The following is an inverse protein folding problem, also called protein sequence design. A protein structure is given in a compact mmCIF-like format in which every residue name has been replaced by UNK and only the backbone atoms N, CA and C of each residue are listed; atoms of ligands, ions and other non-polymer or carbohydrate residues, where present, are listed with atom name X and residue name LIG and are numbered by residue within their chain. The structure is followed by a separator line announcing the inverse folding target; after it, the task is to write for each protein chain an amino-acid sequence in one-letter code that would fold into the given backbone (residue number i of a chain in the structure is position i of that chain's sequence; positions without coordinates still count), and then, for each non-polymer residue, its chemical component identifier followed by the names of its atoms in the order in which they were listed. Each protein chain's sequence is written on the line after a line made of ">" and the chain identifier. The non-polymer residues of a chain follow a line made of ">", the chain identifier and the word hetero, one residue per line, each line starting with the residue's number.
data_IF_664724304506
#
_entry.id   IF_664724304506
#
_cell.length_a   1.000
_cell.length_b   1.000
_cell.length_c   1.000
_cell.angle_alpha   90.00
_cell.angle_beta   90.00
_cell.angle_gamma   90.00
#
_symmetry.space_group_name_H-M   'P 1'
#
loop_
_entity.id
_entity.type
_entity.pdbx_description
1 polymer ?
#
# COMPACT_ATOMS: atom_id res chain seq x y z
N UNK A 1 -46.51 13.56 -23.63
CA UNK A 1 -45.23 13.13 -23.17
C UNK A 1 -44.21 14.46 -22.86
N UNK A 2 -44.57 16.10 -23.08
CA UNK A 2 -43.56 16.91 -23.02
C UNK A 2 -43.38 16.81 -21.72
N UNK A 3 -43.82 16.41 -20.69
CA UNK A 3 -43.31 16.20 -18.74
C UNK A 3 -42.37 15.70 -18.98
N UNK A 4 -42.31 14.54 -18.89
CA UNK A 4 -41.26 13.85 -18.56
C UNK A 4 -39.60 14.54 -18.80
N UNK A 5 -39.61 15.21 -19.79
CA UNK A 5 -37.77 15.44 -19.92
C UNK A 5 -37.86 16.71 -18.92
N UNK A 6 -38.88 17.59 -17.88
CA UNK A 6 -38.70 18.53 -17.15
C UNK A 6 -38.78 17.57 -15.79
N UNK A 7 -39.40 16.84 -15.61
CA UNK A 7 -39.28 15.67 -14.25
C UNK A 7 -37.62 15.47 -14.21
N UNK A 8 -37.17 14.92 -14.99
CA UNK A 8 -35.72 14.31 -15.12
C UNK A 8 -34.91 15.58 -15.06
N UNK A 9 -34.83 16.58 -15.00
CA UNK A 9 -34.36 17.59 -15.29
C UNK A 9 -34.34 18.10 -13.42
N UNK A 10 -35.46 18.07 -12.99
CA UNK A 10 -36.36 18.42 -11.42
C UNK A 10 -34.98 17.18 -10.77
N UNK A 11 -35.11 16.00 -11.13
CA UNK A 11 -34.28 14.73 -10.35
C UNK A 11 -32.71 14.73 -10.33
N UNK A 12 -31.99 15.36 -11.68
CA UNK A 12 -31.28 15.75 -11.67
C UNK A 12 -30.59 16.84 -10.84
N UNK A 13 -31.36 18.29 -10.61
CA UNK A 13 -30.83 19.37 -9.67
C UNK A 13 -31.00 18.90 -8.29
N UNK A 14 -31.72 17.86 -8.15
CA UNK A 14 -32.21 17.56 -6.56
C UNK A 14 -30.56 16.77 -6.22
N UNK A 15 -30.63 15.84 -6.88
CA UNK A 15 -29.03 14.77 -6.38
C UNK A 15 -28.11 15.89 -6.96
N UNK A 16 -27.60 17.06 -7.54
CA UNK A 16 -26.91 18.34 -7.43
C UNK A 16 -26.55 18.77 -6.52
N UNK A 17 -27.75 19.29 -5.75
CA UNK A 17 -28.03 19.64 -4.07
C UNK A 17 -27.63 19.07 -3.14
N UNK A 18 -28.19 18.20 -2.97
CA UNK A 18 -27.32 16.96 -2.01
C UNK A 18 -26.04 16.27 -2.10
N UNK A 19 -25.83 16.47 -2.93
CA UNK A 19 -24.05 16.08 -3.24
C UNK A 19 -22.75 17.63 -2.42
N UNK A 20 -23.65 18.71 -2.93
CA UNK A 20 -22.46 19.88 -2.18
C UNK A 20 -23.25 19.81 -0.40
N UNK A 21 -24.22 19.24 -0.26
CA UNK A 21 -24.54 19.35 1.62
C UNK A 21 -23.76 18.31 2.10
N UNK A 22 -23.08 16.85 1.24
CA UNK A 22 -22.47 15.95 1.90
C UNK A 22 -21.31 16.58 1.92
N UNK A 23 -20.86 17.06 1.21
CA UNK A 23 -19.46 17.98 0.83
C UNK A 23 -19.10 18.91 1.60
N UNK A 24 -20.15 19.84 2.43
CA UNK A 24 -20.18 20.62 3.22
C UNK A 24 -20.05 20.58 4.97
N UNK A 25 -20.85 19.15 5.30
CA UNK A 25 -20.81 18.67 6.30
C UNK A 25 -19.58 17.89 6.95
N UNK A 26 -18.73 17.23 5.64
CA UNK A 26 -17.33 16.66 6.19
C UNK A 26 -16.32 18.27 6.46
N UNK A 27 -16.77 19.10 7.52
CA UNK A 27 -15.96 19.44 8.31
C UNK A 27 -15.21 18.77 9.55
N UNK A 28 -14.25 17.46 9.19
CA UNK A 28 -12.93 17.52 9.69
C UNK A 28 -12.29 18.27 11.05
N UNK A 29 -13.29 17.95 11.80
CA UNK A 29 -12.75 18.83 13.39
C UNK A 29 -11.51 18.88 13.87
N UNK A 30 -10.29 19.11 13.28
CA UNK A 30 -9.02 19.00 13.48
C UNK A 30 -8.95 19.68 15.28
N UNK A 31 -9.34 19.18 15.69
CA UNK A 31 -8.37 19.98 17.32
C UNK A 31 -7.41 20.12 17.19
N UNK A 32 -6.78 21.17 17.40
CA UNK A 32 -5.56 21.90 18.03
C UNK A 32 -5.04 21.15 19.43
N UNK A 33 -4.94 19.86 19.16
CA UNK A 33 -4.17 19.07 20.59
C UNK A 33 -2.71 19.11 20.27
N UNK A 34 -2.22 20.28 20.89
CA UNK A 34 -0.65 20.18 21.17
C UNK A 34 -0.36 19.08 21.84
N UNK A 35 0.23 17.80 21.38
CA UNK A 35 0.69 16.60 21.96
C UNK A 35 2.08 15.96 20.98
N UNK A 36 3.27 16.52 21.34
CA UNK A 36 4.40 16.27 20.47
C UNK A 36 4.02 14.60 20.18
N UNK A 37 3.22 14.73 18.83
CA UNK A 37 3.25 13.23 18.17
C UNK A 37 5.53 13.10 17.94
N UNK A 38 5.78 12.30 18.42
CA UNK A 38 6.98 12.27 17.98
C UNK A 38 6.74 11.93 16.84
N UNK A 39 7.74 12.18 15.90
CA UNK A 39 8.25 12.24 14.29
C UNK A 39 8.02 10.98 14.50
N UNK A 40 7.19 9.84 14.50
CA UNK A 40 7.66 8.50 14.09
C UNK A 40 8.32 8.79 12.96
N UNK A 41 10.13 8.29 12.83
CA UNK A 41 10.46 8.21 12.13
C UNK A 41 10.06 7.49 10.65
N UNK A 42 9.43 8.14 9.68
CA UNK A 42 8.72 8.07 8.64
C UNK A 42 9.90 6.88 8.38
N UNK A 43 9.63 5.17 8.44
CA UNK A 43 10.56 4.19 7.64
C UNK A 43 10.74 4.40 6.17
N UNK A 44 12.01 5.12 5.92
CA UNK A 44 11.82 5.69 4.47
C UNK A 44 13.03 3.87 3.79
N UNK A 45 11.23 3.41 3.13
CA UNK A 45 11.27 2.27 2.31
C UNK A 45 12.16 2.40 1.46
N UNK A 46 12.81 3.50 1.03
CA UNK A 46 13.63 4.24 -0.33
C UNK A 46 15.14 3.70 0.72
N UNK A 47 15.27 4.33 2.09
CA UNK A 47 16.47 3.96 2.44
C UNK A 47 16.62 2.60 2.70
N UNK A 48 15.96 1.44 3.20
CA UNK A 48 15.84 0.21 3.24
C UNK A 48 15.94 -0.68 2.04
N UNK A 49 15.63 -0.55 0.98
CA UNK A 49 15.91 -0.56 -0.61
C UNK A 49 17.13 -0.21 -1.24
N UNK A 50 17.73 0.54 -0.37
CA UNK A 50 19.29 1.47 -0.97
C UNK A 50 20.25 0.20 -0.17
N UNK A 51 19.75 0.12 1.10
CA UNK A 51 20.98 -0.54 1.97
C UNK A 51 20.72 -2.17 2.19
N UNK A 52 19.84 -2.43 1.66
CA UNK A 52 19.33 -3.95 1.15
C UNK A 52 20.06 -4.64 0.79
N UNK A 53 20.45 -6.00 0.88
CA UNK A 53 20.95 -7.50 0.46
C UNK A 53 19.83 -7.30 -1.21
N UNK A 54 20.79 -7.12 -2.17
CA UNK A 54 20.15 -7.14 -3.45
C UNK A 54 20.38 -8.45 -4.19
N UNK A 55 19.35 -8.81 -4.49
CA UNK A 55 18.74 -10.29 -4.42
C UNK A 55 18.66 -11.09 -6.13
N UNK A 56 17.74 -9.40 -6.90
CA UNK A 56 17.05 -10.10 -7.86
C UNK A 56 16.35 -8.61 -8.75
N UNK A 57 16.34 -9.14 -9.99
CA UNK A 57 15.41 -8.34 -11.08
C UNK A 57 14.51 -8.86 -11.82
N UNK A 58 13.72 -9.07 -11.46
CA UNK A 58 12.13 -9.17 -11.85
C UNK A 58 11.61 -8.36 -12.97
N UNK A 59 11.79 -8.55 -14.25
CA UNK A 59 11.71 -7.78 -15.30
C UNK A 59 10.71 -6.88 -15.90
N UNK A 60 9.53 -7.84 -15.47
CA UNK A 60 7.97 -8.21 -15.60
C UNK A 60 6.98 -7.85 -14.42
N UNK A 61 7.48 -7.93 -13.36
CA UNK A 61 7.50 -7.15 -12.01
C UNK A 61 6.13 -7.13 -12.15
N UNK A 62 5.43 -5.70 -12.99
CA UNK A 62 4.34 -4.92 -12.90
C UNK A 62 3.08 -5.57 -13.50
N UNK A 63 3.34 -6.81 -14.39
CA UNK A 63 2.73 -7.45 -15.53
C UNK A 63 2.45 -9.12 -14.99
N UNK A 64 3.20 -9.60 -14.04
CA UNK A 64 2.68 -10.55 -13.11
C UNK A 64 1.32 -10.15 -12.30
N UNK A 65 0.52 -11.40 -12.56
CA UNK A 65 -0.61 -11.74 -11.60
C UNK A 65 -0.49 -11.88 -10.18
N UNK A 66 -1.50 -11.39 -9.24
CA UNK A 66 -1.17 -11.94 -8.00
C UNK A 66 -0.60 -12.67 -7.39
N UNK A 67 -1.15 -13.84 -7.88
CA UNK A 67 -0.69 -15.39 -7.13
C UNK A 67 0.96 -15.79 -8.06
N UNK A 68 1.40 -15.14 -9.32
CA UNK A 68 2.62 -15.35 -9.74
C UNK A 68 3.35 -14.35 -8.74
N UNK A 69 3.34 -13.52 -8.51
CA UNK A 69 3.99 -12.16 -7.17
C UNK A 69 4.01 -13.13 -5.82
N UNK A 70 2.70 -13.28 -5.15
CA UNK A 70 3.32 -14.31 -4.06
C UNK A 70 3.98 -15.64 -4.20
N UNK A 71 3.90 -16.34 -5.18
CA UNK A 71 4.29 -17.75 -5.61
C UNK A 71 6.03 -17.27 -5.60
N UNK A 72 6.47 -16.20 -5.95
CA UNK A 72 7.65 -15.28 -6.22
C UNK A 72 8.41 -15.18 -4.96
N UNK A 73 7.87 -14.22 -4.38
CA UNK A 73 7.73 -14.11 -2.06
C UNK A 73 7.85 -14.85 -1.62
N UNK A 74 6.99 -15.99 -1.52
CA UNK A 74 6.95 -17.48 -0.61
C UNK A 74 8.42 -18.02 -0.85
N UNK A 75 8.75 -18.24 -2.08
CA UNK A 75 9.87 -19.01 -2.47
C UNK A 75 11.01 -17.96 -2.35
N UNK A 76 11.39 -17.00 -2.28
CA UNK A 76 12.44 -15.93 -2.20
C UNK A 76 12.28 -15.82 -0.41
N UNK A 77 11.50 -16.06 0.52
CA UNK A 77 11.15 -15.87 1.66
C UNK A 77 11.60 -17.61 2.49
N UNK A 78 10.75 -18.72 1.80
CA UNK A 78 11.40 -19.79 2.07
C UNK A 78 13.19 -19.88 2.30
N UNK A 79 13.61 -19.62 0.80
CA UNK A 79 15.00 -19.83 0.66
C UNK A 79 15.85 -19.03 1.90
N UNK A 80 15.35 -18.27 2.76
CA UNK A 80 16.03 -17.58 3.74
C UNK A 80 15.63 -17.92 4.87
N UNK A 81 14.67 -19.13 5.12
CA UNK A 81 14.16 -20.13 6.61
C UNK A 81 12.95 -19.33 7.08
N UNK A 82 12.19 -18.37 5.90
CA UNK A 82 10.78 -17.72 6.36
C UNK A 82 9.67 -18.32 5.65
N UNK A 83 8.54 -18.01 6.30
CA UNK A 83 7.62 -18.68 6.09
C UNK A 83 6.19 -18.27 5.69
N UNK A 84 5.91 -17.55 6.89
CA UNK A 84 4.90 -16.46 7.22
C UNK A 84 4.66 -15.13 6.26
N UNK A 85 4.17 -14.50 5.14
CA UNK A 85 4.14 -13.69 4.35
C UNK A 85 2.85 -12.43 4.46
N UNK A 86 3.66 -11.47 4.87
CA UNK A 86 2.69 -10.08 5.10
C UNK A 86 2.76 -9.01 3.76
N UNK A 87 1.68 -8.73 2.54
CA UNK A 87 1.56 -8.06 2.20
C UNK A 87 1.67 -6.47 2.29
N UNK A 88 2.17 -5.31 1.81
CA UNK A 88 2.16 -4.04 1.94
C UNK A 88 2.63 -3.26 0.94
N UNK A 89 1.42 -2.40 0.27
CA UNK A 89 1.28 -1.38 -0.82
C UNK A 89 1.96 0.11 -0.19
N UNK A 90 3.19 0.72 0.26
CA UNK A 90 3.00 1.81 0.64
C UNK A 90 2.70 2.74 -1.16
N UNK A 91 2.16 3.86 -0.68
CA UNK A 91 1.90 4.77 -2.27
C UNK A 91 3.46 5.23 -3.04
N UNK A 92 4.29 4.23 -2.68
CA UNK A 92 5.45 5.33 -2.57
C UNK A 92 6.41 4.74 -3.95
N UNK A 93 5.85 3.64 -5.17
CA UNK A 93 6.43 3.19 -6.11
C UNK A 93 7.32 1.83 -5.70
N UNK A 94 7.04 1.45 -4.67
CA UNK A 94 7.16 0.12 -3.78
C UNK A 94 6.68 -0.85 -3.75
N UNK A 95 6.66 -2.07 -3.75
CA UNK A 95 5.60 -2.80 -3.24
C UNK A 95 6.64 -3.97 -1.93
N UNK A 96 5.62 -4.17 -0.95
CA UNK A 96 6.70 -4.79 0.28
C UNK A 96 6.20 -5.84 0.54
N UNK A 97 6.78 -7.36 1.26
CA UNK A 97 6.61 -8.13 1.93
C UNK A 97 7.31 -8.61 2.96
N UNK A 98 6.63 -8.67 4.26
CA UNK A 98 7.35 -8.95 5.29
C UNK A 98 7.16 -10.59 5.79
N UNK A 99 8.13 -10.84 5.24
CA UNK A 99 8.20 -12.33 6.13
C UNK A 99 8.94 -12.71 7.67
N UNK A 100 8.11 -13.98 7.97
CA UNK A 100 7.98 -14.20 9.23
C UNK A 100 8.58 -15.39 9.58
N UNK A 101 9.64 -15.90 10.44
CA UNK A 101 9.68 -16.86 10.41
C UNK A 101 8.40 -17.63 11.56
N UNK A 102 8.14 -19.12 11.02
CA UNK A 102 6.64 -19.57 12.15
C UNK A 102 6.75 -19.51 13.17
N UNK A 103 8.14 -19.04 14.18
CA UNK A 103 8.00 -18.74 15.05
C UNK A 103 7.42 -17.07 15.30
N UNK A 104 6.33 -16.92 15.86
CA UNK A 104 5.49 -15.42 16.23
C UNK A 104 6.33 -14.51 16.59
N UNK A 105 7.85 -13.94 16.77
CA UNK A 105 8.29 -13.72 17.35
C UNK A 105 9.03 -12.50 16.10
N UNK A 106 8.31 -11.12 16.04
CA UNK A 106 8.42 -10.30 15.33
C UNK A 106 10.34 -9.50 15.15
N UNK A 107 10.81 -10.12 16.27
CA UNK A 107 12.58 -9.65 15.73
C UNK A 107 13.19 -10.58 14.94
N UNK A 108 12.24 -11.78 14.23
CA UNK A 108 13.05 -12.29 12.58
C UNK A 108 12.18 -11.82 11.71
N UNK A 109 11.70 -10.92 11.27
CA UNK A 109 11.36 -10.74 9.84
C UNK A 109 12.46 -10.02 9.17
N UNK A 110 11.87 -10.44 7.92
CA UNK A 110 12.80 -9.92 6.80
C UNK A 110 11.57 -8.82 5.78
N UNK A 111 12.30 -7.52 5.30
CA UNK A 111 11.25 -7.03 4.44
C UNK A 111 11.74 -7.73 3.27
N UNK A 112 11.04 -7.88 2.27
CA UNK A 112 11.36 -7.88 0.53
C UNK A 112 10.72 -6.56 0.07
N UNK A 113 11.43 -6.07 -0.63
CA UNK A 113 11.24 -4.50 -1.08
C UNK A 113 11.29 -4.78 -2.67
N UNK A 114 9.87 -4.50 -3.41
CA UNK A 114 10.44 -4.51 -5.08
C UNK A 114 10.25 -3.21 -5.93
N UNK A 115 10.62 -2.60 -6.32
CA UNK A 115 10.68 -1.16 -6.96
C UNK A 115 10.11 -1.62 -7.92
N UNK A 116 8.74 -0.60 -8.48
CA UNK A 116 7.50 -1.33 -9.41
C UNK A 116 8.63 -0.79 -10.59
N UNK A 117 9.14 0.11 -10.81
CA UNK A 117 9.48 0.78 -12.02
C UNK A 117 10.48 0.19 -12.37
N UNK A 118 11.43 -0.69 -11.85
CA UNK A 118 12.49 -1.57 -12.39
C UNK A 118 12.36 -3.10 -12.09
N UNK A 119 11.51 -3.59 -11.16
CA UNK A 119 11.26 -4.84 -10.74
C UNK A 119 12.67 -5.20 -10.13
N UNK A 120 13.51 -4.45 -9.53
CA UNK A 120 14.76 -4.76 -8.54
C UNK A 120 14.20 -4.73 -7.25
N UNK A 121 14.56 -5.94 -6.94
CA UNK A 121 14.49 -6.94 -5.71
C UNK A 121 15.84 -6.93 -4.34
N UNK A 122 15.20 -6.38 -3.43
CA UNK A 122 15.86 -6.11 -2.27
C UNK A 122 15.23 -6.78 -0.84
N UNK A 123 16.47 -7.76 -0.13
CA UNK A 123 15.70 -8.04 1.13
C UNK A 123 16.68 -6.89 1.83
N UNK A 124 15.90 -6.36 3.27
CA UNK A 124 16.30 -5.97 4.39
C UNK A 124 16.03 -6.59 5.53
N UNK A 125 17.21 -6.10 6.67
CA UNK A 125 16.97 -7.16 7.84
C UNK A 125 18.08 -6.02 8.68
N UNK A 126 16.96 -5.60 9.91
CA UNK A 126 17.05 -5.23 10.96
C UNK A 126 18.67 -5.29 12.27
#
# INVERSE_FOLDING_TARGET
>A
MKNKRLILLVIIIIFLLLFVIISNNLTLQTGSGSGSSEMTKSISFKEHFENGEKVDIISNFKTMTPDEKISYIEKLASSKGYGDIIEFDPSDGFQIWYATSDSYNPEKSIEIIIQNSTGKVVIYTE
#
